data_IF_482931162540
#
_entry.id   IF_482931162540
#
_cell.length_a   1.000
_cell.length_b   1.000
_cell.length_c   1.000
_cell.angle_alpha   90.00
_cell.angle_beta   90.00
_cell.angle_gamma   90.00
#
_symmetry.space_group_name_H-M   'P 1'
#
loop_
_entity.id
_entity.type
_entity.pdbx_description
1 polymer ?
#
# COMPACT_ATOMS: atom_id res chain seq x y z
N UNK A 1 -11.45 31.96 -39.48
CA UNK A 1 -10.31 30.19 -40.12
C UNK A 1 -11.29 29.66 -39.26
N UNK A 2 -12.06 29.01 -40.31
CA UNK A 2 -12.89 27.30 -39.41
C UNK A 2 -12.06 26.46 -39.21
N UNK A 3 -11.82 26.22 -38.47
CA UNK A 3 -11.31 24.82 -37.93
C UNK A 3 -11.91 23.50 -38.38
N UNK A 4 -11.89 22.43 -39.19
CA UNK A 4 -12.49 21.50 -39.63
C UNK A 4 -12.19 20.62 -38.21
N UNK A 5 -12.96 20.15 -37.62
CA UNK A 5 -13.38 19.08 -36.31
C UNK A 5 -13.04 17.62 -37.86
N UNK A 6 -12.44 16.79 -37.98
CA UNK A 6 -12.26 15.65 -39.10
C UNK A 6 -12.58 14.97 -37.83
N UNK A 7 -14.21 14.00 -38.38
CA UNK A 7 -14.78 13.06 -37.52
C UNK A 7 -13.90 12.24 -37.34
N UNK A 8 -13.94 11.45 -36.49
CA UNK A 8 -13.04 10.41 -35.18
C UNK A 8 -13.86 9.00 -36.05
N UNK A 9 -12.61 8.24 -36.81
CA UNK A 9 -13.70 7.14 -37.20
C UNK A 9 -14.19 6.03 -36.11
N UNK A 10 -14.84 5.98 -36.36
CA UNK A 10 -14.99 4.62 -35.27
C UNK A 10 -15.19 2.97 -35.87
N UNK A 11 -14.34 3.21 -37.20
CA UNK A 11 -14.42 1.61 -37.69
C UNK A 11 -12.89 1.35 -36.82
N UNK A 12 -12.31 2.06 -36.61
CA UNK A 12 -11.19 1.86 -36.03
C UNK A 12 -11.09 0.93 -34.82
N UNK A 13 -12.18 1.26 -34.11
CA UNK A 13 -12.41 0.93 -32.74
C UNK A 13 -13.19 -0.69 -32.41
N UNK A 14 -13.53 -0.95 -33.90
CA UNK A 14 -14.31 -2.27 -34.05
C UNK A 14 -13.42 -3.16 -34.10
N UNK A 15 -12.12 -3.15 -34.48
CA UNK A 15 -11.43 -4.15 -34.89
C UNK A 15 -10.20 -4.52 -33.94
N UNK A 16 -10.20 -3.62 -32.70
CA UNK A 16 -9.37 -3.70 -31.39
C UNK A 16 -10.22 -4.20 -30.59
N UNK A 17 -11.70 -4.47 -30.47
CA UNK A 17 -12.20 -5.33 -29.46
C UNK A 17 -12.92 -6.77 -30.33
N UNK A 18 -12.34 -7.21 -31.04
CA UNK A 18 -12.31 -8.21 -31.18
C UNK A 18 -11.18 -9.57 -31.45
N UNK A 19 -10.15 -9.55 -30.44
CA UNK A 19 -9.64 -10.21 -29.69
C UNK A 19 -9.72 -10.37 -28.28
N UNK A 20 -10.84 -11.65 -28.33
CA UNK A 20 -11.20 -12.01 -26.97
C UNK A 20 -10.19 -12.54 -26.12
N UNK A 21 -9.00 -11.67 -25.53
CA UNK A 21 -8.17 -11.51 -24.31
C UNK A 21 -9.13 -12.62 -23.16
N UNK A 22 -8.57 -13.86 -23.46
CA UNK A 22 -9.23 -14.32 -21.59
C UNK A 22 -8.69 -13.58 -20.47
N UNK A 23 -9.37 -12.58 -19.84
CA UNK A 23 -8.73 -11.89 -19.10
C UNK A 23 -8.76 -12.91 -17.40
N UNK A 24 -7.43 -13.13 -17.40
CA UNK A 24 -6.56 -13.92 -16.20
C UNK A 24 -6.62 -13.53 -15.10
N UNK A 25 -7.76 -13.67 -13.80
CA UNK A 25 -7.89 -13.06 -12.44
C UNK A 25 -6.47 -13.11 -11.95
N UNK A 26 -6.37 -12.04 -11.24
CA UNK A 26 -5.11 -11.47 -10.76
C UNK A 26 -4.71 -12.28 -9.52
N UNK A 27 -3.75 -12.65 -8.84
CA UNK A 27 -3.30 -12.76 -7.40
C UNK A 27 -4.04 -11.64 -6.42
N UNK A 28 -3.97 -11.28 -6.42
CA UNK A 28 -4.66 -10.37 -5.41
C UNK A 28 -6.30 -10.51 -4.78
N UNK A 29 -7.18 -11.06 -5.82
CA UNK A 29 -8.72 -11.62 -6.19
C UNK A 29 -8.67 -12.77 -5.90
N UNK A 30 -7.65 -13.89 -5.86
CA UNK A 30 -7.83 -15.37 -5.44
C UNK A 30 -7.45 -15.40 -3.86
N UNK A 31 -7.26 -14.58 -3.16
CA UNK A 31 -7.18 -14.08 -1.63
C UNK A 31 -8.73 -14.33 -1.28
N UNK A 32 -9.04 -14.85 0.17
CA UNK A 32 -10.67 -15.02 1.04
C UNK A 32 -10.18 -14.31 1.38
N UNK A 33 -10.89 -12.95 1.03
CA UNK A 33 -10.81 -11.87 2.07
C UNK A 33 -11.70 -12.06 3.36
N UNK A 34 -12.90 -13.08 3.66
CA UNK A 34 -13.44 -13.12 3.99
C UNK A 34 -13.01 -13.67 6.06
N UNK A 35 -11.57 -14.76 5.34
CA UNK A 35 -11.19 -15.12 6.43
C UNK A 35 -9.79 -14.25 6.58
N UNK A 36 -9.71 -13.42 5.48
CA UNK A 36 -8.21 -12.44 5.97
C UNK A 36 -8.07 -11.62 7.54
N UNK A 37 -6.90 -11.84 7.76
CA UNK A 37 -6.65 -10.60 9.16
C UNK A 37 -5.70 -9.77 8.90
N UNK A 38 -5.22 -8.96 10.02
CA UNK A 38 -4.26 -7.57 10.49
C UNK A 38 -3.35 -8.91 10.18
N UNK A 39 -2.29 -8.25 9.32
CA UNK A 39 -0.77 -9.00 9.07
C UNK A 39 -0.06 -8.63 8.60
N UNK A 40 1.27 -9.45 8.67
CA UNK A 40 2.24 -9.19 7.22
C UNK A 40 2.29 -10.79 6.23
N UNK A 41 1.45 -10.36 5.15
CA UNK A 41 1.80 -11.45 4.15
C UNK A 41 2.83 -11.33 2.91
N UNK A 42 3.29 -11.77 2.26
CA UNK A 42 3.94 -12.42 0.70
C UNK A 42 2.64 -12.67 -0.17
N UNK A 43 2.60 -11.58 -0.96
CA UNK A 43 1.26 -11.35 -1.58
C UNK A 43 1.74 -12.09 -3.02
N UNK A 44 2.76 -11.82 -3.60
CA UNK A 44 4.01 -11.70 -4.89
C UNK A 44 4.93 -11.99 -4.79
N UNK A 45 5.75 -12.78 -5.75
CA UNK A 45 7.35 -12.63 -6.25
C UNK A 45 7.61 -12.32 -7.74
N UNK A 46 7.94 -11.25 -7.41
CA UNK A 46 8.34 -11.22 -9.49
C UNK A 46 9.90 -10.82 -9.58
N UNK A 47 10.23 -11.72 -9.80
CA UNK A 47 12.00 -11.83 -10.18
C UNK A 47 12.53 -11.75 -8.42
N UNK A 48 13.41 -10.78 -8.40
CA UNK A 48 13.60 -9.87 -7.36
C UNK A 48 13.20 -9.24 -6.22
N UNK A 49 12.02 -8.88 -7.07
CA UNK A 49 10.75 -8.07 -5.89
C UNK A 49 9.80 -8.68 -5.69
N UNK A 50 9.58 -8.90 -3.88
CA UNK A 50 8.44 -9.43 -3.58
C UNK A 50 7.79 -8.01 -2.98
N UNK A 51 6.33 -8.29 -3.01
CA UNK A 51 5.25 -7.73 -3.09
C UNK A 51 4.42 -8.18 -1.43
N UNK A 52 4.60 -7.32 -0.28
CA UNK A 52 3.86 -7.63 0.61
C UNK A 52 2.53 -6.93 0.45
N UNK A 53 1.75 -7.62 1.19
CA UNK A 53 0.44 -7.15 1.51
C UNK A 53 0.47 -6.82 3.38
N UNK A 54 0.79 -5.59 3.56
CA UNK A 54 0.35 -4.95 5.16
C UNK A 54 -0.92 -5.17 5.56
N UNK A 55 -1.68 -5.84 5.83
CA UNK A 55 -3.02 -5.74 6.20
C UNK A 55 -3.43 -5.34 7.50
N UNK A 56 -3.82 -4.24 7.50
CA UNK A 56 -3.76 -3.36 8.79
C UNK A 56 -4.77 -3.34 9.48
N UNK A 57 -6.17 -4.01 8.57
CA UNK A 57 -7.53 -3.89 9.09
C UNK A 57 -7.99 -5.15 8.52
N UNK A 58 -8.99 -5.76 9.16
CA UNK A 58 -10.01 -7.11 8.83
C UNK A 58 -10.94 -6.56 7.54
N UNK A 59 -10.39 -7.31 6.25
CA UNK A 59 -11.46 -6.82 5.08
C UNK A 59 -13.73 -6.80 5.18
N UNK A 60 -14.04 -6.15 4.80
CA UNK A 60 -15.18 -6.64 4.98
C UNK A 60 -16.16 -6.78 6.25
N UNK A 61 -15.61 -5.69 7.37
CA UNK A 61 -16.08 -5.33 8.53
C UNK A 61 -16.49 -3.88 8.74
N UNK A 62 -16.49 -3.28 7.69
CA UNK A 62 -16.78 -1.42 8.05
C UNK A 62 -15.68 -0.79 8.79
N UNK A 63 -14.57 -1.50 8.76
CA UNK A 63 -13.74 -0.74 9.80
C UNK A 63 -12.73 -0.59 8.60
N UNK A 64 -12.96 0.88 8.16
CA UNK A 64 -11.99 0.87 6.77
C UNK A 64 -10.83 2.62 7.09
N UNK A 65 -9.89 2.24 6.79
CA UNK A 65 -9.46 3.66 7.05
C UNK A 65 -9.30 4.99 5.94
N UNK A 66 -9.96 6.51 6.58
CA UNK A 66 -10.25 7.31 6.35
C UNK A 66 -9.18 7.83 4.74
N UNK A 67 -9.23 8.35 4.17
CA UNK A 67 -7.85 8.95 3.05
C UNK A 67 -6.97 9.83 4.06
N UNK A 68 -7.14 10.40 4.67
CA UNK A 68 -6.18 11.12 5.70
C UNK A 68 -5.25 10.18 6.71
N UNK A 69 -6.07 9.15 6.83
CA UNK A 69 -5.50 8.30 8.14
C UNK A 69 -4.12 8.00 6.75
N UNK A 70 -5.08 6.95 5.50
CA UNK A 70 -4.21 6.47 4.56
C UNK A 70 -2.90 7.27 4.30
N UNK A 71 -3.03 8.72 3.81
CA UNK A 71 -2.25 9.61 3.07
C UNK A 71 -1.50 10.13 3.79
N UNK A 72 -1.46 9.92 5.52
CA UNK A 72 -1.11 10.62 6.31
C UNK A 72 0.41 9.44 6.83
N UNK A 73 -0.21 8.01 6.99
CA UNK A 73 1.02 7.15 7.30
C UNK A 73 1.71 6.53 6.41
N UNK A 74 1.00 6.62 5.11
CA UNK A 74 1.88 6.75 3.34
C UNK A 74 3.08 7.50 3.26
N UNK A 75 3.01 8.90 3.71
CA UNK A 75 3.66 9.78 3.91
C UNK A 75 5.06 9.56 4.93
N UNK A 76 4.94 9.22 6.69
CA UNK A 76 5.27 8.73 6.90
C UNK A 76 5.99 7.29 7.22
N UNK A 77 5.58 6.74 7.29
CA UNK A 77 5.87 4.92 6.56
C UNK A 77 6.95 5.41 5.70
N UNK A 78 6.66 5.22 4.33
CA UNK A 78 7.42 5.59 3.15
C UNK A 78 8.24 6.56 3.56
N UNK A 79 8.85 7.78 4.33
CA UNK A 79 9.85 8.43 4.83
C UNK A 79 10.81 7.71 5.56
N UNK A 80 10.41 7.12 6.57
CA UNK A 80 11.32 6.21 7.37
C UNK A 80 12.10 4.84 7.01
N UNK A 81 10.71 4.25 6.28
CA UNK A 81 10.91 2.88 6.02
C UNK A 81 12.78 2.80 4.76
N UNK A 82 12.29 3.73 3.41
CA UNK A 82 13.91 4.17 2.86
C UNK A 82 14.56 5.06 3.18
N UNK A 83 14.39 5.34 4.82
CA UNK A 83 16.13 5.81 5.68
C UNK A 83 16.35 4.90 6.50
N UNK A 84 15.62 4.07 6.60
CA UNK A 84 16.43 2.46 7.39
C UNK A 84 17.15 1.38 6.46
N UNK A 85 17.70 0.13 7.18
CA UNK A 85 18.74 -0.62 6.57
C UNK A 85 18.19 -1.01 5.59
N UNK A 86 16.91 -1.13 5.00
CA UNK A 86 16.48 -1.66 3.81
C UNK A 86 16.25 -0.48 2.52
N UNK A 87 16.73 0.89 2.81
CA UNK A 87 16.47 1.97 1.97
C UNK A 87 16.91 1.88 0.34
N UNK A 88 17.81 0.95 0.47
CA UNK A 88 18.43 0.28 -1.17
C UNK A 88 17.06 -0.41 -1.48
N UNK A 89 16.63 -1.45 -0.96
CA UNK A 89 15.61 -2.44 -1.37
C UNK A 89 14.14 -1.92 -1.73
N UNK A 90 13.68 -0.67 -1.39
CA UNK A 90 12.37 -0.21 -0.89
C UNK A 90 12.22 -0.04 -2.85
N UNK A 91 11.48 -0.38 -3.13
CA UNK A 91 10.81 -0.34 -4.60
C UNK A 91 9.50 1.01 -4.57
N UNK A 92 8.78 0.62 -3.55
CA UNK A 92 7.28 0.89 -3.34
C UNK A 92 6.50 0.93 -1.91
N UNK A 93 5.97 2.10 -1.49
CA UNK A 93 5.01 1.72 -0.45
C UNK A 93 3.40 2.70 -0.65
N UNK A 94 2.44 2.23 -0.88
CA UNK A 94 1.03 3.09 -0.93
C UNK A 94 0.26 1.77 -0.41
N UNK A 95 -0.68 3.13 -0.21
CA UNK A 95 -2.42 2.33 -0.14
C UNK A 95 -3.09 1.53 -0.62
N UNK A 96 -4.02 0.26 -0.26
CA UNK A 96 -4.81 -0.33 -1.24
C UNK A 96 -6.01 0.39 -1.72
N UNK A 97 -6.93 0.40 -2.73
CA UNK A 97 -7.77 1.06 -2.83
C UNK A 97 -9.45 0.47 -2.33
N UNK A 98 -9.20 -0.59 -1.47
CA UNK A 98 -10.22 -0.94 -0.67
C UNK A 98 -10.12 -0.51 0.95
N UNK A 99 -8.89 0.66 1.59
CA UNK A 99 -9.10 0.95 2.12
C UNK A 99 -8.26 0.04 3.70
N UNK A 100 -8.16 -1.27 3.68
CA UNK A 100 -7.81 -1.68 4.85
C UNK A 100 -5.95 -2.16 4.88
N UNK A 101 -5.22 -1.59 4.10
CA UNK A 101 -4.09 -1.87 4.03
C UNK A 101 -3.00 -1.34 3.04
N UNK A 102 -1.78 -1.71 2.76
CA UNK A 102 -0.79 -1.19 2.33
C UNK A 102 0.17 -2.15 1.30
N UNK A 103 0.56 -1.90 0.12
CA UNK A 103 1.30 -2.49 -0.07
C UNK A 103 3.16 -1.93 0.26
N UNK A 104 3.98 -3.18 0.43
CA UNK A 104 5.15 -2.37 0.23
C UNK A 104 5.92 -3.53 -0.43
N UNK A 105 7.04 -3.22 -1.80
CA UNK A 105 7.38 -3.73 -2.46
C UNK A 105 8.80 -3.48 -2.05
N UNK A 106 9.69 -4.91 -1.63
CA UNK A 106 11.04 -4.91 -1.45
C UNK A 106 12.12 -5.83 -2.37
N UNK A 107 13.51 -5.25 -2.77
CA UNK A 107 13.56 -5.87 -3.54
C UNK A 107 14.91 -7.10 -3.26
N UNK A 108 15.04 -8.22 -3.12
CA UNK A 108 15.99 -9.03 -2.43
C UNK A 108 16.27 -9.77 -1.35
N UNK A 109 14.15 -9.76 -1.00
CA UNK A 109 13.46 -9.56 0.51
C UNK A 109 14.16 -10.68 1.60
N UNK A 110 14.76 -10.57 2.80
CA UNK A 110 14.28 -11.12 3.64
C UNK A 110 13.12 -11.19 4.64
N UNK A 111 12.45 -12.10 4.77
CA UNK A 111 10.92 -11.77 5.49
C UNK A 111 11.23 -11.36 6.72
N UNK A 112 12.37 -12.20 7.41
CA UNK A 112 12.51 -11.80 9.08
C UNK A 112 13.00 -10.34 8.90
N UNK A 113 13.81 -9.42 8.11
CA UNK A 113 14.57 -8.50 7.91
C UNK A 113 13.45 -7.16 7.48
N UNK A 114 12.34 -7.98 6.71
CA UNK A 114 11.41 -7.06 6.02
C UNK A 114 10.69 -6.40 7.54
N UNK A 115 10.03 -7.85 8.72
CA UNK A 115 9.19 -7.08 9.12
C UNK A 115 9.73 -7.02 10.59
N UNK A 116 11.09 -6.90 10.84
CA UNK A 116 11.89 -6.09 11.95
C UNK A 116 11.87 -4.32 11.47
N UNK A 117 12.15 -4.46 10.01
CA UNK A 117 12.31 -3.07 9.55
C UNK A 117 10.62 -2.07 9.68
N UNK A 118 9.73 -3.07 9.22
CA UNK A 118 8.29 -2.29 9.33
C UNK A 118 8.28 -2.37 10.84
N UNK A 119 8.01 -2.95 11.91
CA UNK A 119 8.21 -2.50 13.19
C UNK A 119 8.95 -1.39 13.94
N UNK A 120 10.49 -1.47 13.13
CA UNK A 120 11.11 -0.14 13.70
C UNK A 120 10.59 1.05 12.95
N UNK A 121 10.13 1.01 11.85
CA UNK A 121 9.44 2.14 11.12
C UNK A 121 8.14 2.80 11.88
N UNK A 122 7.25 1.97 12.63
CA UNK A 122 6.00 1.77 12.93
C UNK A 122 6.37 2.39 14.26
N UNK A 123 7.11 1.84 15.02
CA UNK A 123 7.66 2.75 16.24
C UNK A 123 8.41 4.17 16.19
N UNK A 124 9.12 4.53 15.20
CA UNK A 124 9.31 5.75 14.59
C UNK A 124 8.49 6.32 14.25
N UNK A 125 7.46 6.19 14.05
CA UNK A 125 5.98 7.35 13.55
C UNK A 125 5.72 7.41 15.14
N UNK A 126 5.20 6.47 15.86
CA UNK A 126 4.96 6.63 17.15
C UNK A 126 5.85 7.73 17.90
N UNK A 127 7.28 7.24 18.12
CA UNK A 127 7.83 8.69 18.39
C UNK A 127 8.26 9.89 17.60
N UNK A 128 7.57 9.97 16.16
CA UNK A 128 7.95 11.32 15.99
C UNK A 128 7.09 12.27 16.65
N UNK A 129 8.04 13.40 16.44
CA UNK A 129 7.60 15.48 16.71
C UNK A 129 7.59 15.98 15.16
N UNK A 130 6.96 16.67 15.50
CA UNK A 130 6.83 17.63 14.64
C UNK A 130 5.67 17.72 13.64
N UNK A 131 6.01 17.93 12.03
CA UNK A 131 4.72 17.48 11.14
C UNK A 131 5.04 16.37 10.12
N UNK A 132 4.17 16.37 9.84
CA UNK A 132 4.06 15.21 8.81
C UNK A 132 5.03 15.53 7.75
N UNK A 133 6.21 14.78 7.38
CA UNK A 133 6.70 14.52 6.55
C UNK A 133 6.19 15.20 4.85
N UNK A 134 6.81 15.93 4.10
CA UNK A 134 5.82 16.41 2.86
C UNK A 134 4.64 17.67 2.98
N UNK A 135 4.24 17.67 4.37
CA UNK A 135 3.53 18.49 4.61
C UNK A 135 3.67 20.05 4.55
N UNK A 136 3.63 19.95 3.08
CA UNK A 136 3.36 21.25 2.13
C UNK A 136 2.83 21.43 0.80
N UNK A 137 2.64 22.82 0.16
CA UNK A 137 2.15 22.37 -1.22
C UNK A 137 3.31 22.05 -2.69
N UNK A 138 4.66 22.16 -1.93
CA UNK A 138 5.15 21.79 -2.78
C UNK A 138 5.78 20.21 -2.88
N UNK A 139 5.44 19.97 -1.65
CA UNK A 139 5.97 18.31 -1.79
C UNK A 139 4.55 17.38 -1.72
N UNK A 140 3.07 18.02 -1.37
CA UNK A 140 2.17 17.45 -1.94
C UNK A 140 0.86 17.94 -2.37
N UNK A 141 0.44 16.88 -3.05
CA UNK A 141 -0.82 18.14 -4.02
C UNK A 141 -1.87 17.97 -3.17
N UNK A 142 -2.11 17.14 -2.21
CA UNK A 142 -3.18 17.57 -0.87
C UNK A 142 -2.48 17.63 0.83
N UNK A 143 -1.62 18.29 0.93
CA UNK A 143 -1.12 18.25 2.21
C UNK A 143 -1.83 18.97 3.33
N UNK A 144 -2.48 19.63 2.97
CA UNK A 144 -4.22 19.87 3.98
C UNK A 144 -4.94 18.74 4.68
N UNK A 145 -4.48 17.52 4.29
CA UNK A 145 -5.40 15.94 4.71
C UNK A 145 -4.73 15.60 6.02
N UNK A 146 -3.13 15.65 5.64
CA UNK A 146 -2.18 15.31 6.74
C UNK A 146 -2.36 15.13 8.08
N UNK A 147 -2.38 14.78 9.00
CA UNK A 147 -2.93 14.29 10.22
C UNK A 147 -1.35 13.45 10.38
N UNK A 148 -0.92 13.92 11.76
CA UNK A 148 0.12 13.07 12.62
C UNK A 148 -0.30 12.31 13.30
N UNK A 149 -1.62 12.80 14.06
CA UNK A 149 -2.35 12.13 15.07
C UNK A 149 -2.74 11.19 14.72
N UNK A 150 -3.66 11.05 13.10
CA UNK A 150 -4.36 9.92 12.60
C UNK A 150 -2.92 8.40 11.61
N UNK A 151 -1.89 9.33 11.78
CA UNK A 151 -0.92 8.67 11.42
C UNK A 151 -0.10 7.72 12.20
N UNK A 152 -0.44 7.82 14.11
CA UNK A 152 0.36 7.49 14.96
C UNK A 152 -1.00 6.66 15.65
N UNK A 153 -2.02 7.00 15.32
CA UNK A 153 -3.13 6.30 15.80
C UNK A 153 -2.87 4.84 15.08
N UNK A 154 -2.93 4.69 13.40
CA UNK A 154 -2.89 3.39 12.35
C UNK A 154 -1.44 3.21 12.89
N UNK A 155 -0.74 3.55 12.63
CA UNK A 155 0.58 3.08 12.98
C UNK A 155 0.64 2.25 14.50
N UNK A 156 -0.09 2.59 15.97
CA UNK A 156 -0.05 1.75 17.22
C UNK A 156 -0.94 0.55 16.86
N UNK A 157 -1.91 0.36 16.21
CA UNK A 157 -3.33 -0.51 15.72
C UNK A 157 -2.25 -1.31 15.20
N UNK A 158 -1.65 -0.96 13.71
CA UNK A 158 -0.81 -1.86 13.01
C UNK A 158 0.35 -2.55 14.14
N UNK A 159 1.02 -2.03 14.79
CA UNK A 159 1.99 -2.44 15.50
C UNK A 159 1.63 -3.95 16.48
N UNK A 160 0.11 -3.30 17.06
CA UNK A 160 -0.60 -3.75 17.98
C UNK A 160 -1.09 -5.64 17.24
N UNK A 161 -1.35 -5.62 16.11
CA UNK A 161 -1.96 -6.59 14.96
C UNK A 161 -0.70 -7.20 15.50
N UNK A 162 0.51 -6.75 14.52
CA UNK A 162 1.32 -7.46 14.38
C UNK A 162 2.07 -8.74 15.54
N UNK A 163 2.06 -8.03 16.58
CA UNK A 163 2.01 -8.41 18.00
C UNK A 163 1.19 -9.46 18.50
N UNK A 164 -0.04 -9.36 18.52
CA UNK A 164 -1.21 -10.19 18.47
C UNK A 164 -0.64 -12.20 18.56
N UNK A 165 -0.20 -11.65 17.29
CA UNK A 165 0.37 -12.88 16.33
C UNK A 165 1.68 -13.33 16.16
N UNK A 166 1.82 -14.51 15.71
CA UNK A 166 3.35 -14.89 14.77
C UNK A 166 2.66 -14.38 13.48
N UNK A 167 4.07 -13.70 12.76
CA UNK A 167 3.59 -13.55 11.14
C UNK A 167 4.47 -14.77 10.69
N UNK A 168 3.41 -15.25 9.76
CA UNK A 168 3.88 -16.18 9.32
C UNK A 168 3.98 -16.01 7.19
N UNK A 169 3.91 -14.85 7.24
CA UNK A 169 3.75 -14.65 6.04
C UNK A 169 3.06 -14.64 4.77
N UNK A 170 2.11 -16.13 5.14
CA UNK A 170 1.40 -16.90 4.22
C UNK A 170 -0.32 -16.90 4.59
N UNK A 171 -0.77 -16.28 3.52
CA UNK A 171 -2.58 -16.16 3.73
C UNK A 171 -2.99 -17.86 4.15
N UNK A 172 -3.96 -17.70 4.64
CA UNK A 172 -4.93 -18.43 5.43
C UNK A 172 -5.23 -19.10 4.49
N UNK A 173 -5.58 -20.32 4.43
CA UNK A 173 -6.15 -21.36 2.94
C UNK A 173 -7.62 -21.71 3.22
#
# INVERSE_FOLDING_TARGET
IMATFTAFDASHFQEVFVMEQEVTRITSFSINHDILLPGLYVSRVDGDVTTYDMRTRRPNTGDLMDNSTMHSLEHMFATYIRNGDLKDSIVYFGPMGCQTGFYLLVRNADNAEVLRQVRLTLMKILAHEGPVFGASSRECGNYRSLSLASAKTEAQRYLSELDARPVTFKYEE
#
